data_IF_129084160313
#
_entry.id   IF_129084160313
#
_cell.length_a   1.000
_cell.length_b   1.000
_cell.length_c   1.000
_cell.angle_alpha   90.00
_cell.angle_beta   90.00
_cell.angle_gamma   90.00
#
_symmetry.space_group_name_H-M   'P 1'
#
loop_
_entity.id
_entity.type
_entity.pdbx_description
1 polymer ?
#
# COMPACT_ATOMS: atom_id res chain seq x y z
N UNK A 1 19.02 -6.04 7.57
CA UNK A 1 17.86 -5.60 7.86
C UNK A 1 17.45 -6.18 9.07
N UNK A 2 16.52 -5.62 10.64
CA UNK A 2 16.25 -6.18 11.86
C UNK A 2 15.22 -6.66 11.19
N UNK A 3 14.96 -7.82 12.16
CA UNK A 3 13.62 -8.72 11.77
C UNK A 3 12.39 -7.90 12.19
N UNK A 4 11.44 -7.62 11.34
CA UNK A 4 10.85 -6.76 11.71
C UNK A 4 9.85 -7.41 12.84
N UNK A 5 9.63 -8.97 13.38
CA UNK A 5 8.40 -9.57 14.17
C UNK A 5 10.04 -9.78 15.37
N UNK A 6 10.96 -9.13 15.60
CA UNK A 6 11.54 -9.25 16.69
C UNK A 6 10.12 -9.32 17.77
N UNK A 7 10.63 -9.92 19.14
CA UNK A 7 9.93 -9.63 20.19
C UNK A 7 9.90 -8.18 20.35
N UNK A 8 10.71 -7.54 20.54
CA UNK A 8 11.21 -5.96 20.66
C UNK A 8 10.07 -5.09 19.78
N UNK A 9 10.67 -5.68 18.64
CA UNK A 9 9.31 -4.43 17.58
C UNK A 9 8.03 -5.27 17.28
N UNK A 10 7.83 -6.46 17.97
CA UNK A 10 6.44 -6.68 17.95
C UNK A 10 5.59 -5.45 18.99
N UNK A 11 6.30 -5.25 20.07
CA UNK A 11 6.35 -4.66 21.65
C UNK A 11 5.96 -3.61 21.22
N UNK A 12 6.72 -2.91 19.81
CA UNK A 12 7.20 -1.16 19.77
C UNK A 12 5.61 -0.76 18.91
N UNK A 13 5.56 -2.13 18.08
CA UNK A 13 3.95 -2.30 17.06
C UNK A 13 3.09 -2.55 17.87
N UNK A 14 2.92 -3.43 18.75
CA UNK A 14 1.89 -3.43 19.78
C UNK A 14 1.24 -2.08 20.62
N UNK A 15 2.26 -1.23 20.87
CA UNK A 15 1.95 0.07 21.63
C UNK A 15 1.53 1.25 20.46
N UNK A 16 2.12 0.88 19.39
CA UNK A 16 1.56 1.37 18.24
C UNK A 16 0.37 1.51 17.37
N UNK A 17 0.42 0.02 17.50
CA UNK A 17 -0.99 -0.44 17.22
C UNK A 17 -2.14 0.19 18.04
N UNK A 18 -2.15 0.19 19.18
CA UNK A 18 -3.08 0.44 20.61
C UNK A 18 -3.32 2.02 20.74
N UNK A 19 -2.43 2.82 19.92
CA UNK A 19 -2.70 3.97 19.98
C UNK A 19 -3.18 4.58 19.07
N UNK A 20 -3.35 3.79 17.83
CA UNK A 20 -3.88 4.19 16.46
C UNK A 20 -4.90 3.71 16.18
N UNK A 21 -5.34 2.48 16.36
CA UNK A 21 -6.01 1.50 16.15
C UNK A 21 -7.40 1.60 17.30
N UNK A 22 -8.70 2.06 17.03
CA UNK A 22 -9.46 2.23 18.02
C UNK A 22 -10.55 1.65 18.11
N UNK A 23 -11.26 0.68 17.45
CA UNK A 23 -12.26 -0.29 17.38
C UNK A 23 -12.60 -0.73 16.01
N UNK A 24 -13.44 -2.53 16.62
CA UNK A 24 -13.43 -3.34 15.15
C UNK A 24 -15.10 -2.28 14.87
N UNK A 25 -15.44 -2.40 13.61
CA UNK A 25 -16.33 -1.66 13.35
C UNK A 25 -17.07 -2.23 12.01
N UNK A 26 -16.66 -3.61 12.01
CA UNK A 26 -16.99 -4.65 10.65
C UNK A 26 -18.57 -5.09 10.25
N UNK A 27 -19.24 -5.06 11.16
CA UNK A 27 -20.58 -5.09 10.84
C UNK A 27 -21.58 -3.31 11.16
N UNK A 28 -21.14 -2.74 11.36
CA UNK A 28 -21.08 -1.30 11.40
C UNK A 28 -21.23 -0.85 9.56
N UNK A 29 -19.62 -1.19 9.08
CA UNK A 29 -19.68 -0.45 8.01
C UNK A 29 -19.93 -1.27 6.71
N UNK A 30 -20.12 -2.46 6.94
CA UNK A 30 -21.20 -3.35 5.90
C UNK A 30 -22.43 -3.49 5.34
N UNK A 31 -22.99 -3.02 6.98
CA UNK A 31 -24.77 -2.48 7.06
C UNK A 31 -24.66 -1.49 6.54
N UNK A 32 -23.92 -0.05 6.42
CA UNK A 32 -24.28 0.72 6.04
C UNK A 32 -24.00 0.70 4.16
N UNK A 33 -23.09 -0.16 4.08
CA UNK A 33 -22.55 -0.37 2.13
C UNK A 33 -23.63 -1.09 1.35
N UNK A 34 -23.82 -2.10 2.66
CA UNK A 34 -25.08 -3.07 1.68
C UNK A 34 -26.20 -2.90 1.70
N UNK A 35 -26.72 -0.91 2.06
CA UNK A 35 -28.10 -0.67 1.90
C UNK A 35 -28.41 0.11 0.61
N UNK A 36 -28.56 0.44 -0.72
CA UNK A 36 -28.73 1.80 -1.09
C UNK A 36 -29.44 2.44 -0.87
N UNK A 37 -29.03 3.64 -0.05
CA UNK A 37 -29.19 4.84 0.88
C UNK A 37 -28.93 5.58 0.75
N UNK A 38 -29.65 6.75 0.07
CA UNK A 38 -28.60 8.15 -0.54
C UNK A 38 -28.14 8.88 0.67
N UNK A 39 -29.20 8.92 1.68
CA UNK A 39 -28.59 9.37 3.06
C UNK A 39 -27.64 8.79 3.64
N UNK A 40 -27.34 7.54 3.40
CA UNK A 40 -26.21 6.98 3.93
C UNK A 40 -24.82 8.14 4.20
N UNK A 41 -24.26 7.56 5.04
CA UNK A 41 -22.84 8.90 5.49
C UNK A 41 -21.89 8.21 4.86
N UNK A 42 -21.48 7.42 3.58
CA UNK A 42 -20.75 7.11 3.12
C UNK A 42 -20.91 6.05 2.07
N UNK A 43 -20.40 5.59 0.73
CA UNK A 43 -20.89 4.35 0.03
C UNK A 43 -19.68 3.85 -0.68
N UNK A 44 -19.83 2.76 -1.59
CA UNK A 44 -18.26 1.82 -1.86
C UNK A 44 -17.58 2.70 -2.33
N UNK A 45 -17.90 4.08 -3.38
CA UNK A 45 -17.40 5.51 -4.38
C UNK A 45 -16.71 5.96 -3.57
N UNK A 46 -16.84 5.63 -2.24
CA UNK A 46 -15.82 6.97 -1.03
C UNK A 46 -15.00 6.11 -0.40
N UNK A 47 -14.51 5.06 -1.02
CA UNK A 47 -13.41 4.13 -0.50
C UNK A 47 -12.48 4.71 -1.24
N UNK A 48 -11.23 5.27 -0.73
CA UNK A 48 -9.79 5.71 -1.26
C UNK A 48 -8.93 4.17 -1.46
N UNK A 49 -8.45 4.57 -2.73
CA UNK A 49 -7.73 3.43 -2.93
C UNK A 49 -8.16 1.48 -2.69
N UNK A 50 -9.50 1.80 -3.40
CA UNK A 50 -10.25 0.82 -3.67
C UNK A 50 -9.89 -0.01 -4.50
N UNK A 51 -8.98 0.75 -5.77
CA UNK A 51 -8.60 -0.36 -6.92
C UNK A 51 -6.98 -0.30 -6.93
N UNK A 52 -6.37 -1.17 -7.31
CA UNK A 52 -4.92 -1.36 -7.41
C UNK A 52 -4.79 -2.48 -8.87
N UNK A 53 -3.78 -2.15 -9.58
CA UNK A 53 -2.90 -2.83 -10.28
C UNK A 53 -1.96 -3.39 -9.89
N UNK A 54 -1.37 -4.47 -10.54
CA UNK A 54 -0.49 -5.47 -10.28
C UNK A 54 0.43 -5.34 -11.43
N UNK A 55 1.91 -5.42 -10.86
CA UNK A 55 2.70 -5.89 -11.47
C UNK A 55 3.14 -7.21 -11.63
N UNK A 56 3.99 -8.05 -13.02
CA UNK A 56 5.07 -8.98 -12.87
C UNK A 56 5.21 -9.61 -11.34
N UNK A 57 6.13 -8.90 -10.86
CA UNK A 57 6.47 -8.91 -9.00
C UNK A 57 5.56 -8.87 -8.23
N UNK A 58 4.54 -8.68 -8.52
CA UNK A 58 3.53 -8.72 -7.49
C UNK A 58 3.02 -7.28 -6.80
N UNK A 59 4.18 -6.19 -6.94
CA UNK A 59 3.92 -5.04 -6.37
C UNK A 59 2.38 -4.45 -6.94
N UNK A 60 1.43 -3.58 -6.06
CA UNK A 60 0.37 -3.07 -6.52
C UNK A 60 1.05 -1.25 -6.29
N UNK A 61 0.09 -0.75 -7.48
CA UNK A 61 0.47 0.82 -7.86
C UNK A 61 -1.21 0.99 -8.05
N UNK A 62 -2.16 2.43 -6.97
CA UNK A 62 -2.80 3.06 -7.77
C UNK A 62 -3.30 3.45 -9.23
N UNK A 63 -3.96 3.77 -9.68
CA UNK A 63 -4.04 4.62 -11.01
C UNK A 63 -2.85 5.33 -11.00
N UNK A 64 -2.60 6.50 -10.26
CA UNK A 64 -1.51 7.63 -10.25
C UNK A 64 -0.37 6.87 -10.22
N UNK A 65 -0.02 5.87 -9.33
CA UNK A 65 1.11 5.28 -9.11
C UNK A 65 1.63 4.82 -10.36
N UNK A 66 0.46 3.73 -11.01
CA UNK A 66 0.78 2.86 -11.97
C UNK A 66 1.38 3.78 -13.66
N UNK A 67 0.40 5.15 -13.76
CA UNK A 67 1.13 6.31 -14.75
C UNK A 67 2.52 6.57 -14.13
N UNK A 68 2.63 6.92 -12.83
CA UNK A 68 3.89 7.47 -12.63
C UNK A 68 5.31 5.92 -13.30
N UNK A 69 4.77 4.96 -12.68
CA UNK A 69 6.01 3.68 -12.65
C UNK A 69 6.64 3.68 -14.26
N UNK A 70 5.07 3.66 -14.78
CA UNK A 70 5.32 3.34 -16.37
C UNK A 70 6.33 4.57 -16.94
N UNK A 71 6.10 5.88 -16.40
CA UNK A 71 6.74 6.93 -17.14
C UNK A 71 7.95 7.27 -16.37
N UNK A 72 8.67 6.70 -15.38
CA UNK A 72 9.44 6.70 -14.97
C UNK A 72 10.55 5.06 -15.79
N UNK A 73 10.06 3.99 -15.91
CA UNK A 73 10.45 2.77 -16.75
C UNK A 73 10.49 3.15 -18.31
N UNK A 74 9.72 3.29 -18.40
CA UNK A 74 10.21 4.39 -20.14
C UNK A 74 11.11 5.29 -20.24
N UNK A 75 11.09 6.25 -19.30
CA UNK A 75 12.18 7.07 -19.15
C UNK A 75 13.82 6.11 -19.00
N UNK A 76 13.96 5.49 -18.31
CA UNK A 76 14.96 3.73 -17.84
C UNK A 76 15.49 3.59 -19.13
N UNK A 77 14.48 2.90 -20.04
CA UNK A 77 14.49 2.47 -21.32
C UNK A 77 15.06 3.10 -22.02
N UNK A 78 14.64 4.40 -22.76
CA UNK A 78 15.17 5.29 -23.43
C UNK A 78 16.47 5.60 -23.28
N UNK A 79 17.18 6.16 -22.17
CA UNK A 79 18.51 6.38 -21.82
C UNK A 79 19.19 5.27 -22.17
N UNK A 80 18.60 3.91 -21.48
CA UNK A 80 19.84 2.45 -21.97
C UNK A 80 19.81 2.07 -23.07
N UNK A 81 18.89 2.35 -23.64
CA UNK A 81 18.87 2.36 -25.64
C UNK A 81 19.60 3.05 -26.30
N UNK A 82 19.92 4.20 -25.89
CA UNK A 82 21.26 5.53 -26.14
C UNK A 82 22.26 4.89 -25.78
N UNK A 83 22.25 4.32 -24.60
CA UNK A 83 23.90 4.02 -24.28
C UNK A 83 24.17 2.48 -24.69
N UNK A 84 23.02 1.86 -25.10
CA UNK A 84 23.37 0.48 -25.90
C UNK A 84 23.63 0.80 -27.71
N UNK A 85 23.10 2.31 -28.08
CA UNK A 85 23.60 2.73 -29.46
C UNK A 85 25.45 2.89 -29.25
N UNK A 86 25.81 3.66 -28.04
CA UNK A 86 26.89 3.73 -28.03
C UNK A 86 27.82 2.41 -27.96
N UNK A 87 27.52 1.19 -27.36
CA UNK A 87 28.34 -0.01 -27.44
C UNK A 87 27.41 -1.31 -27.14
N UNK A 88 26.84 -1.45 -28.52
CA UNK A 88 26.21 -2.99 -28.77
C UNK A 88 26.27 -4.18 -28.44
N UNK A 89 27.27 -4.32 -28.17
CA UNK A 89 27.78 -5.50 -26.82
C UNK A 89 27.84 -5.63 -26.06
N UNK A 90 27.12 -4.52 -25.27
CA UNK A 90 26.54 -4.69 -23.85
C UNK A 90 25.78 -5.66 -23.12
N UNK A 91 26.18 -6.41 -22.86
CA UNK A 91 24.95 -7.44 -22.33
C UNK A 91 24.38 -7.32 -21.40
N UNK A 92 25.25 -5.98 -20.43
CA UNK A 92 24.24 -5.85 -19.16
C UNK A 92 23.08 -4.87 -20.06
N UNK A 93 22.94 -3.79 -20.56
CA UNK A 93 22.50 -3.31 -21.45
C UNK A 93 21.16 -4.04 -21.83
N UNK A 94 21.53 -4.89 -22.38
CA UNK A 94 20.83 -5.72 -23.46
C UNK A 94 19.55 -6.82 -22.57
N UNK A 95 20.19 -6.91 -21.34
CA UNK A 95 19.63 -7.63 -20.13
C UNK A 95 18.65 -6.51 -19.49
N UNK A 96 19.39 -5.48 -19.21
CA UNK A 96 18.30 -4.63 -18.45
C UNK A 96 16.85 -3.76 -19.36
N UNK A 97 17.25 -3.68 -21.12
CA UNK A 97 15.86 -3.04 -21.82
C UNK A 97 15.13 -4.20 -21.93
N UNK A 98 15.79 -5.37 -22.17
CA UNK A 98 14.51 -6.91 -22.25
C UNK A 98 13.90 -7.21 -20.80
N UNK A 99 14.35 -6.55 -19.64
CA UNK A 99 13.75 -6.49 -18.61
C UNK A 99 12.73 -5.41 -18.37
N UNK A 100 12.92 -3.88 -18.94
CA UNK A 100 12.24 -2.99 -18.73
C UNK A 100 10.88 -3.55 -19.51
N UNK A 101 11.26 -3.70 -21.29
CA UNK A 101 10.13 -3.56 -21.66
C UNK A 101 8.89 -4.97 -21.32
N UNK A 102 9.65 -5.72 -20.54
CA UNK A 102 8.33 -7.11 -20.10
C UNK A 102 7.94 -6.38 -18.91
N UNK A 103 8.30 -5.13 -18.05
CA UNK A 103 8.07 -5.06 -17.12
C UNK A 103 6.67 -3.72 -17.17
N UNK A 104 7.39 -3.06 -18.23
CA UNK A 104 6.66 -2.04 -18.75
C UNK A 104 5.07 -2.47 -19.66
N UNK A 105 5.24 -3.67 -20.39
CA UNK A 105 4.02 -4.36 -21.00
C UNK A 105 3.43 -4.99 -19.97
N UNK A 106 3.60 -5.56 -19.01
CA UNK A 106 3.06 -5.90 -17.94
C UNK A 106 2.12 -5.54 -16.84
N UNK A 107 2.57 -3.85 -16.75
CA UNK A 107 1.96 -3.33 -16.09
C UNK A 107 0.94 -2.33 -17.17
N UNK A 108 1.43 -1.97 -18.30
CA UNK A 108 0.44 -1.55 -19.13
C UNK A 108 -0.75 -2.54 -19.35
N UNK A 109 -0.78 -3.82 -19.87
CA UNK A 109 -1.63 -4.78 -19.48
C UNK A 109 -2.05 -5.01 -17.92
N UNK A 110 -1.37 -4.69 -17.54
CA UNK A 110 -2.40 -4.97 -16.07
C UNK A 110 -3.67 -4.73 -15.84
N UNK A 111 -4.91 -5.34 -15.53
CA UNK A 111 -5.86 -5.34 -15.51
C UNK A 111 -6.30 -4.49 -13.98
N UNK A 112 -7.13 -3.86 -13.95
CA UNK A 112 -7.98 -2.99 -12.81
C UNK A 112 -8.58 -4.09 -11.80
N UNK A 113 -7.98 -4.37 -10.74
CA UNK A 113 -8.37 -5.31 -10.02
C UNK A 113 -8.98 -4.71 -8.37
N UNK A 114 -9.99 -4.74 -7.64
CA UNK A 114 -10.42 -4.89 -6.56
C UNK A 114 -10.41 -5.08 -5.29
N UNK A 115 -9.52 -3.96 -4.34
CA UNK A 115 -9.68 -4.82 -2.91
C UNK A 115 -10.35 -5.40 -2.73
N UNK A 116 -10.02 -7.02 -1.90
CA UNK A 116 -11.22 -7.78 -0.86
C UNK A 116 -10.56 -7.03 0.52
N UNK A 117 -11.64 -6.62 1.02
CA UNK A 117 -11.93 -6.22 2.76
C UNK A 117 -12.26 -6.94 3.25
N UNK A 118 -11.50 -7.68 4.47
CA UNK A 118 -12.34 -8.72 5.51
C UNK A 118 -12.44 -7.86 6.93
N UNK A 119 -11.67 -6.94 7.30
CA UNK A 119 -12.20 -6.39 8.51
C UNK A 119 -12.25 -4.50 8.37
N UNK A 120 -13.09 -4.06 8.92
CA UNK A 120 -13.59 -2.72 8.97
C UNK A 120 -12.75 -2.09 10.63
N UNK A 121 -11.70 -0.90 10.82
CA UNK A 121 -11.33 -0.41 11.81
C UNK A 121 -11.62 0.47 11.76
N UNK A 122 -12.30 1.74 12.89
CA UNK A 122 -11.57 3.09 13.12
C UNK A 122 -9.86 3.02 13.59
N UNK A 123 -9.69 4.01 12.84
CA UNK A 123 -8.44 4.58 13.18
C UNK A 123 -8.25 5.91 13.59
N UNK A 124 -7.26 6.44 13.97
CA UNK A 124 -6.70 7.91 14.11
C UNK A 124 -6.60 8.24 12.53
N UNK A 125 -7.17 10.09 12.46
CA UNK A 125 -6.37 10.96 11.44
C UNK A 125 -5.10 10.64 10.98
N UNK A 126 -4.15 10.31 11.88
CA UNK A 126 -2.94 10.18 11.18
C UNK A 126 -2.60 9.10 10.82
N UNK A 127 -2.84 8.03 11.16
CA UNK A 127 -2.70 6.27 10.99
C UNK A 127 -3.84 6.65 9.03
N UNK A 128 -4.54 7.46 9.15
CA UNK A 128 -5.33 7.16 8.12
C UNK A 128 -4.50 7.70 7.24
N UNK A 129 -3.94 8.93 7.38
CA UNK A 129 -3.05 9.64 5.86
C UNK A 129 -1.24 8.27 5.74
N UNK A 130 -0.75 8.18 6.47
CA UNK A 130 -0.18 6.94 6.34
C UNK A 130 -0.37 5.97 6.02
N UNK A 131 -1.50 5.42 6.30
CA UNK A 131 -2.24 4.39 5.02
C UNK A 131 -2.71 4.73 3.76
N UNK A 132 -2.90 6.11 3.81
CA UNK A 132 -3.60 6.26 1.92
C UNK A 132 -1.78 6.50 1.73
N UNK A 133 -0.39 7.17 2.10
CA UNK A 133 0.43 6.92 1.69
C UNK A 133 1.09 5.92 1.14
N UNK A 134 0.62 4.63 1.59
CA UNK A 134 0.70 3.23 1.68
C UNK A 134 -0.25 2.59 0.29
N UNK A 135 -1.20 3.89 -0.22
CA UNK A 135 -2.33 2.78 -0.74
C UNK A 135 -3.14 2.02 -0.18
N UNK A 136 -3.60 2.04 1.07
CA UNK A 136 -4.57 1.02 1.50
C UNK A 136 -6.45 1.64 1.55
N UNK A 137 -6.69 0.65 1.37
CA UNK A 137 -8.39 0.98 1.51
C UNK A 137 -9.07 2.10 2.97
N UNK A 138 -9.06 3.01 2.30
CA UNK A 138 -9.31 4.20 3.95
C UNK A 138 -10.67 4.78 3.27
N UNK A 139 -12.22 4.80 4.26
CA UNK A 139 -13.35 5.16 4.31
C UNK A 139 -13.29 6.85 5.21
N UNK A 140 -14.22 7.69 4.77
CA UNK A 140 -14.85 8.17 5.85
C UNK A 140 -16.36 9.02 5.60
N UNK A 141 -16.36 9.38 6.94
CA UNK A 141 -18.06 9.86 7.47
C UNK A 141 -17.90 11.35 7.16
N UNK A 142 -16.41 11.46 7.04
CA UNK A 142 -16.03 13.35 7.42
C UNK A 142 -15.64 13.65 8.96
N UNK A 143 -15.92 12.69 10.02
CA UNK A 143 -15.78 12.64 11.49
C UNK A 143 -14.88 11.48 11.93
N UNK A 144 -14.84 10.41 11.33
CA UNK A 144 -14.31 9.30 11.47
C UNK A 144 -13.59 8.91 9.93
N UNK A 145 -11.77 8.06 10.46
CA UNK A 145 -11.55 7.08 9.59
C UNK A 145 -11.55 5.69 9.71
N UNK A 146 -11.93 5.17 8.92
CA UNK A 146 -12.24 3.75 8.50
C UNK A 146 -10.99 3.15 8.08
N UNK A 147 -9.95 1.78 8.26
CA UNK A 147 -9.07 0.92 7.74
C UNK A 147 -10.01 0.07 7.03
N UNK A 148 -10.27 -0.21 5.93
CA UNK A 148 -10.23 -1.47 5.77
C UNK A 148 -9.12 -2.50 4.90
N UNK A 149 -8.85 -3.11 6.07
CA UNK A 149 -7.75 -4.37 6.45
C UNK A 149 -7.81 -5.30 5.50
N UNK A 150 -7.00 -5.74 4.73
CA UNK A 150 -7.57 -6.63 3.24
C UNK A 150 -6.62 -8.17 4.07
N UNK A 151 -6.49 -8.12 5.22
CA UNK A 151 -6.00 -9.86 5.93
C UNK A 151 -6.86 -9.77 6.93
N UNK A 152 -7.28 -10.86 7.55
CA UNK A 152 -7.62 -11.60 8.54
C UNK A 152 -6.63 -12.82 9.10
N UNK A 153 -7.51 -13.15 10.97
CA UNK A 153 -6.62 -14.08 11.49
C UNK A 153 -5.31 -13.75 12.34
N UNK A 154 -4.64 -13.34 11.43
CA UNK A 154 -3.41 -12.82 12.43
C UNK A 154 -3.71 -10.95 13.09
N UNK A 155 -3.01 -10.50 14.10
CA UNK A 155 -2.87 -9.64 14.62
C UNK A 155 -2.27 -8.08 13.59
N UNK A 156 -3.13 -6.89 14.04
CA UNK A 156 -2.94 -5.78 12.85
C UNK A 156 -1.43 -5.41 13.30
N UNK A 157 -0.88 -5.78 14.19
CA UNK A 157 0.92 -5.53 14.66
C UNK A 157 2.26 -6.28 13.76
N UNK A 158 1.16 -7.26 13.15
CA UNK A 158 1.46 -8.58 11.85
C UNK A 158 1.57 -7.91 10.55
N UNK A 159 0.83 -6.98 10.63
CA UNK A 159 0.62 -6.39 8.78
C UNK A 159 1.74 -5.38 8.77
N UNK A 160 1.93 -5.93 7.31
CA UNK A 160 3.50 -5.56 6.36
C UNK A 160 3.13 -4.04 6.59
N UNK A 161 2.02 -3.52 6.26
CA UNK A 161 1.99 -2.11 6.15
C UNK A 161 2.50 -1.70 7.75
N UNK A 162 1.97 -2.01 8.60
CA UNK A 162 2.41 -1.69 10.33
C UNK A 162 3.78 -1.19 10.23
N UNK A 163 4.58 -2.58 9.75
CA UNK A 163 6.09 -2.70 9.77
C UNK A 163 6.64 -1.57 8.91
N UNK A 164 6.09 -1.27 7.91
CA UNK A 164 6.66 -0.39 7.08
C UNK A 164 6.74 1.21 7.40
N UNK A 165 5.13 1.68 7.91
CA UNK A 165 4.95 2.86 8.61
C UNK A 165 5.63 2.76 9.91
N UNK A 166 6.15 2.06 10.84
CA UNK A 166 7.07 1.56 12.29
C UNK A 166 8.43 2.30 11.51
N UNK A 167 8.46 1.38 10.16
CA UNK A 167 10.19 1.76 9.79
C UNK A 167 10.23 3.19 9.37
N UNK A 168 9.61 3.50 8.68
CA UNK A 168 9.61 5.15 8.06
C UNK A 168 10.00 6.30 9.10
N UNK A 169 8.76 5.48 10.31
CA UNK A 169 9.07 6.45 11.64
C UNK A 169 10.21 6.38 12.67
N UNK A 170 10.91 5.11 11.98
CA UNK A 170 12.65 5.00 12.23
C UNK A 170 12.69 4.50 14.32
N UNK A 171 11.22 4.08 14.48
CA UNK A 171 11.13 3.48 16.15
C UNK A 171 10.98 2.43 16.51
N UNK A 172 11.77 1.41 15.08
CA UNK A 172 11.53 0.04 15.43
C UNK A 172 13.18 -0.08 16.27
N UNK A 173 13.68 -1.44 17.28
CA UNK A 173 14.70 -1.52 17.72
C UNK A 173 15.97 -1.41 16.79
N UNK A 174 17.20 -0.47 17.39
CA UNK A 174 17.88 -0.15 16.66
C UNK A 174 17.91 1.10 15.91
N UNK A 175 16.89 1.64 15.67
CA UNK A 175 16.66 2.97 14.61
C UNK A 175 16.77 4.38 15.96
N UNK A 176 16.81 5.37 15.25
CA UNK A 176 16.84 6.62 15.62
C UNK A 176 15.85 7.08 16.57
N UNK A 177 14.61 6.77 16.45
CA UNK A 177 13.45 7.30 17.77
C UNK A 177 12.99 6.09 18.48
N UNK A 178 12.82 6.32 19.56
CA UNK A 178 12.26 6.02 20.14
C UNK A 178 10.58 5.78 20.60
N UNK A 179 9.66 4.58 20.47
CA UNK A 179 8.64 4.91 21.04
C UNK A 179 8.59 4.55 22.25
N UNK A 180 7.75 6.03 23.06
CA UNK A 180 7.67 6.41 24.18
C UNK A 180 6.33 5.25 24.91
#
# INVERSE_FOLDING_TARGET
>A
MENWNSIKNQEIKRKFVNREVLAPVNLLVEYILSHEDPDAPFSLDDITHLYYYTDAEGNHYSETEKVYQLETWQEALEEAEILLEEDPDNTALISRISALENDIEALENAEQQMWEIYEWWIITPWLANELKAYSKPILTDGQNYYWGRCTTGQAILLDRVISRICEDMEILHGMCNAWL
#
